data_IF_770076892989
#
_entry.id   IF_770076892989
#
_cell.length_a   1.000
_cell.length_b   1.000
_cell.length_c   1.000
_cell.angle_alpha   90.00
_cell.angle_beta   90.00
_cell.angle_gamma   90.00
#
_symmetry.space_group_name_H-M   'P 1'
#
loop_
_entity.id
_entity.type
_entity.pdbx_description
1 polymer ?
#
# COMPACT_ATOMS: atom_id res chain seq x y z
N UNK A 1 20.59 0.42 -32.10
CA UNK A 1 18.96 1.21 -31.75
C UNK A 1 18.36 0.34 -30.45
N UNK A 2 19.24 0.45 -29.38
CA UNK A 2 18.27 -0.09 -27.83
C UNK A 2 17.03 0.32 -27.36
N UNK A 3 15.77 0.04 -28.23
CA UNK A 3 14.84 0.93 -27.96
C UNK A 3 14.91 0.56 -25.90
N UNK A 4 14.67 1.70 -25.19
CA UNK A 4 14.21 1.33 -23.92
C UNK A 4 13.04 1.68 -23.78
N UNK A 5 12.38 0.45 -23.54
CA UNK A 5 11.24 0.67 -23.06
C UNK A 5 10.65 0.98 -21.87
N UNK A 6 10.41 1.84 -21.68
CA UNK A 6 10.84 2.18 -20.39
C UNK A 6 9.56 1.80 -20.28
N UNK A 7 8.89 0.99 -19.23
CA UNK A 7 7.87 0.33 -18.55
C UNK A 7 6.83 1.30 -17.83
N UNK A 8 5.73 1.18 -17.70
CA UNK A 8 4.33 1.79 -17.56
C UNK A 8 4.42 1.59 -15.99
N UNK A 9 4.98 2.67 -15.01
CA UNK A 9 5.17 2.91 -13.36
C UNK A 9 2.83 2.23 -12.98
N UNK A 10 3.22 0.84 -12.24
CA UNK A 10 1.98 0.95 -12.29
C UNK A 10 1.66 1.68 -10.35
N UNK A 11 0.44 2.16 -11.17
CA UNK A 11 -0.35 2.72 -9.98
C UNK A 11 -0.81 1.53 -8.78
N UNK A 12 -0.54 1.02 -7.17
CA UNK A 12 -0.84 0.89 -6.48
C UNK A 12 -1.79 0.75 -5.49
N UNK A 13 -1.51 2.17 -4.76
CA UNK A 13 -2.00 2.95 -3.37
C UNK A 13 -2.54 3.90 -3.52
N UNK A 14 -3.96 4.63 -2.95
CA UNK A 14 -3.80 5.86 -2.67
C UNK A 14 -3.78 5.98 -0.88
N UNK A 15 -3.09 6.29 -0.73
CA UNK A 15 -2.90 7.00 1.44
C UNK A 15 -3.80 8.57 1.62
N UNK A 16 -4.88 8.17 2.51
CA UNK A 16 -5.14 9.45 2.71
C UNK A 16 -4.77 9.83 4.04
N UNK A 17 -4.54 11.35 4.30
CA UNK A 17 -4.09 11.51 5.89
C UNK A 17 -5.72 11.85 6.39
N UNK A 18 -6.76 11.33 6.27
CA UNK A 18 -8.37 11.38 6.80
C UNK A 18 -9.16 10.35 6.40
N UNK A 19 -9.96 10.24 7.56
CA UNK A 19 -10.79 9.24 7.04
C UNK A 19 -11.47 9.15 5.68
N UNK A 20 -12.46 7.89 5.58
CA UNK A 20 -13.06 8.64 3.84
C UNK A 20 -12.73 9.31 3.14
N UNK A 21 -11.07 8.91 2.79
CA UNK A 21 -10.31 8.79 1.75
C UNK A 21 -10.55 10.31 1.28
N UNK A 22 -10.04 11.46 2.34
CA UNK A 22 -9.92 12.78 2.13
C UNK A 22 -8.63 13.30 2.66
N UNK A 23 -8.57 14.92 2.54
CA UNK A 23 -6.79 15.40 3.20
C UNK A 23 -6.25 15.61 2.24
N UNK A 24 -4.79 14.89 2.68
CA UNK A 24 -3.80 14.91 1.55
C UNK A 24 -3.67 13.49 1.18
N UNK A 25 -3.44 13.91 -0.47
CA UNK A 25 -2.81 12.28 -0.74
C UNK A 25 -1.98 12.22 -1.19
N UNK A 26 -1.14 10.53 -1.30
CA UNK A 26 -0.20 9.75 -1.39
C UNK A 26 -0.31 8.84 -2.49
N UNK A 27 -0.16 8.89 -3.55
CA UNK A 27 -0.05 8.17 -4.14
C UNK A 27 1.15 7.24 -4.50
N UNK A 28 0.83 5.87 -3.95
CA UNK A 28 2.07 5.15 -4.37
C UNK A 28 2.10 4.46 -5.41
N UNK A 29 2.91 4.48 -6.10
CA UNK A 29 3.11 3.73 -7.39
C UNK A 29 5.09 2.57 -7.04
N UNK A 30 4.94 1.63 -8.45
CA UNK A 30 5.66 0.94 -8.66
C UNK A 30 5.59 -0.35 -8.65
N UNK A 31 6.48 -1.75 -8.47
CA UNK A 31 6.82 -3.00 -9.29
C UNK A 31 5.76 -3.66 -7.91
N UNK A 32 5.23 -4.96 -8.53
CA UNK A 32 4.84 -5.23 -7.30
C UNK A 32 5.90 -6.30 -6.81
N UNK A 33 5.42 -6.50 -5.41
CA UNK A 33 5.80 -7.76 -4.76
C UNK A 33 6.87 -6.82 -4.21
N UNK A 34 7.15 -5.51 -4.33
CA UNK A 34 8.40 -4.71 -3.53
C UNK A 34 8.08 -4.26 -2.08
N UNK A 35 8.40 -3.88 -1.27
CA UNK A 35 8.07 -3.14 0.13
C UNK A 35 8.60 -1.49 -0.30
N UNK A 36 7.63 -0.94 0.04
CA UNK A 36 7.37 0.46 -0.12
C UNK A 36 7.30 1.35 0.93
N UNK A 37 8.39 2.19 1.86
CA UNK A 37 7.95 2.88 2.55
C UNK A 37 7.48 4.09 2.07
N UNK A 38 6.02 4.33 3.30
CA UNK A 38 5.62 5.71 3.22
C UNK A 38 6.95 6.32 3.39
N UNK A 39 6.96 7.75 2.84
CA UNK A 39 7.82 9.03 3.07
C UNK A 39 7.53 9.33 4.68
N UNK A 40 8.96 9.79 5.03
CA UNK A 40 9.05 10.20 6.21
C UNK A 40 7.91 11.20 6.95
N UNK A 41 7.72 12.10 5.51
CA UNK A 41 6.61 12.72 6.35
C UNK A 41 4.83 12.67 6.44
N UNK A 42 4.99 11.24 6.04
CA UNK A 42 3.74 10.48 6.01
C UNK A 42 3.63 9.71 7.57
N UNK A 43 4.82 9.53 8.25
CA UNK A 43 4.87 8.51 9.49
C UNK A 43 3.69 8.81 10.54
N UNK A 44 2.91 8.21 10.57
CA UNK A 44 1.53 7.87 11.03
C UNK A 44 0.45 8.85 10.89
N UNK A 45 0.75 9.38 9.70
CA UNK A 45 -0.73 10.16 9.10
C UNK A 45 -1.74 9.76 8.33
N UNK A 46 -1.36 8.59 8.28
CA UNK A 46 -2.49 8.45 7.21
C UNK A 46 -3.62 7.37 8.05
N UNK A 47 -5.04 7.61 7.22
CA UNK A 47 -5.71 7.43 8.32
C UNK A 47 -7.05 6.74 6.98
N UNK A 48 -6.84 6.43 5.70
CA UNK A 48 -7.67 5.69 5.39
C UNK A 48 -7.05 5.49 3.77
N UNK A 49 -6.85 3.96 2.75
CA UNK A 49 -6.87 3.70 1.92
C UNK A 49 -7.34 3.35 0.49
N UNK A 50 -7.16 3.80 -0.59
CA UNK A 50 -7.41 2.80 -1.43
C UNK A 50 -6.40 1.79 -2.39
N UNK A 51 -6.90 0.62 -2.91
CA UNK A 51 -5.80 0.08 -4.00
C UNK A 51 -6.41 0.03 -5.19
N UNK A 52 -5.63 0.24 -6.19
CA UNK A 52 -5.91 0.43 -7.59
C UNK A 52 -6.84 -1.35 -7.93
N UNK A 53 -7.91 -0.34 -9.04
CA UNK A 53 -9.01 -1.35 -9.48
C UNK A 53 -8.46 -1.82 -10.89
N UNK A 54 -7.91 -0.93 -11.47
CA UNK A 54 -7.61 -1.10 -12.88
C UNK A 54 -6.16 -0.92 -13.05
N UNK A 55 -4.97 -2.41 -13.57
CA UNK A 55 -5.67 -3.40 -12.80
C UNK A 55 -5.83 -3.50 -11.53
N UNK A 56 -6.46 -4.48 -10.90
CA UNK A 56 -7.26 -4.59 -9.35
C UNK A 56 -5.18 -4.78 -8.66
N UNK A 57 -5.76 -4.49 -7.99
CA UNK A 57 -4.33 -4.72 -7.02
C UNK A 57 -4.67 -5.40 -5.35
N UNK A 58 -4.33 -6.58 -4.68
CA UNK A 58 -4.27 -6.61 -3.47
C UNK A 58 -3.05 -6.11 -2.57
N UNK A 59 -3.16 -5.06 -1.39
CA UNK A 59 -2.14 -4.78 -0.51
C UNK A 59 -2.50 -5.03 0.81
N UNK A 60 -0.97 -4.99 1.16
CA UNK A 60 -0.41 -5.36 2.79
C UNK A 60 0.41 -4.18 3.45
N UNK A 61 -0.75 -4.05 4.71
CA UNK A 61 0.16 -2.63 5.13
C UNK A 61 0.34 -3.23 6.74
N UNK A 62 2.05 -2.65 6.57
CA UNK A 62 2.68 -2.74 7.98
C UNK A 62 2.61 -1.24 9.23
N UNK A 63 2.90 -1.24 10.11
CA UNK A 63 3.27 -0.81 11.42
C UNK A 63 4.82 -0.40 11.17
N UNK A 64 5.25 -0.84 10.88
CA UNK A 64 6.77 -0.97 10.55
C UNK A 64 7.34 -0.06 9.40
N UNK A 65 8.41 -0.01 9.11
CA UNK A 65 9.37 0.22 7.97
C UNK A 65 9.83 -1.18 7.31
N UNK A 66 10.21 -0.86 6.15
CA UNK A 66 10.46 -2.00 5.11
C UNK A 66 10.33 -3.47 5.18
N UNK A 67 8.77 -3.01 5.11
CA UNK A 67 7.57 -4.28 5.28
C UNK A 67 8.29 -5.35 6.55
N UNK A 68 8.98 -4.86 7.80
CA UNK A 68 9.50 -5.48 8.90
C UNK A 68 7.73 -6.06 9.59
N UNK A 69 8.35 -7.64 9.54
CA UNK A 69 7.16 -8.42 10.34
C UNK A 69 7.41 -8.70 11.66
N UNK A 70 9.21 -8.76 12.37
CA UNK A 70 9.62 -8.98 13.11
C UNK A 70 8.78 -7.61 14.57
N UNK A 71 7.94 -7.97 15.60
CA UNK A 71 7.57 -7.52 16.05
C UNK A 71 6.72 -6.67 16.18
N UNK A 72 5.93 -6.67 14.86
CA UNK A 72 5.19 -5.14 14.05
C UNK A 72 3.80 -6.06 14.07
N UNK A 73 3.25 -5.49 13.59
CA UNK A 73 1.72 -5.31 12.93
C UNK A 73 1.62 -5.60 11.41
N UNK A 74 1.39 -6.33 11.19
CA UNK A 74 0.94 -6.39 9.37
C UNK A 74 -0.08 -7.38 9.16
N UNK A 75 -0.64 -6.64 8.02
CA UNK A 75 -2.38 -7.05 7.51
C UNK A 75 -2.56 -6.75 6.35
N UNK A 76 -2.99 -8.20 5.42
CA UNK A 76 -3.89 -7.68 3.91
C UNK A 76 -4.88 -6.82 4.50
N UNK A 77 -5.19 -5.98 3.00
CA UNK A 77 -6.30 -5.16 3.65
C UNK A 77 -7.39 -5.25 2.65
N UNK A 78 -8.62 -4.91 2.60
CA UNK A 78 -9.76 -4.32 1.23
C UNK A 78 -9.02 -3.27 0.60
N UNK A 79 -9.25 -3.66 -0.27
CA UNK A 79 -9.07 -2.60 -1.74
C UNK A 79 -9.17 -1.18 -0.91
N UNK A 80 -10.28 -0.99 -0.24
CA UNK A 80 -10.88 0.61 -0.10
C UNK A 80 -11.14 0.10 1.78
N UNK A 81 -9.94 1.07 2.48
CA UNK A 81 -10.05 0.55 4.19
C UNK A 81 -10.88 2.53 4.38
N UNK A 82 -11.55 3.15 4.73
CA UNK A 82 -12.75 3.80 4.75
C UNK A 82 -11.29 4.50 6.41
N UNK A 83 -11.35 3.69 7.39
CA UNK A 83 -10.36 4.57 8.44
C UNK A 83 -9.74 3.17 8.65
N UNK A 84 -8.27 3.63 9.22
CA UNK A 84 -7.86 2.40 9.85
C UNK A 84 -7.69 2.87 11.50
N UNK A 85 -8.15 1.72 12.17
CA UNK A 85 -7.87 0.91 13.49
C UNK A 85 -7.30 0.77 14.33
N UNK A 86 -7.40 -0.01 15.51
CA UNK A 86 -6.69 -0.43 16.51
C UNK A 86 -5.49 -0.45 16.50
N UNK A 87 -4.43 -1.08 15.56
CA UNK A 87 -2.73 -1.43 15.67
C UNK A 87 -2.32 -0.21 14.33
N UNK A 88 -3.55 -0.22 13.82
CA UNK A 88 -3.26 1.21 12.89
C UNK A 88 -3.42 2.37 13.02
N UNK A 89 -4.67 2.39 13.70
CA UNK A 89 -4.75 4.18 14.62
C UNK A 89 -4.16 5.08 14.29
N UNK A 90 -2.84 4.69 14.65
CA UNK A 90 -1.47 5.26 14.33
C UNK A 90 -1.05 5.51 12.97
N UNK A 91 -1.76 4.97 11.98
CA UNK A 91 -1.44 4.93 10.19
C UNK A 91 -0.34 3.94 10.31
N UNK A 92 -0.10 3.83 9.03
CA UNK A 92 0.74 2.78 8.04
C UNK A 92 2.10 3.41 7.74
N UNK A 93 3.41 2.64 7.75
CA UNK A 93 4.44 3.24 7.46
C UNK A 93 5.31 2.19 6.40
N UNK A 94 4.84 1.17 6.15
CA UNK A 94 5.14 0.44 4.93
C UNK A 94 3.88 -0.14 4.19
N UNK A 95 4.19 -0.57 2.81
CA UNK A 95 2.89 -1.35 2.19
C UNK A 95 3.63 -2.38 1.20
N UNK A 96 3.13 -2.92 0.70
CA UNK A 96 3.70 -4.02 -0.25
C UNK A 96 2.26 -4.29 -1.06
N UNK A 97 2.10 -4.52 -2.28
CA UNK A 97 0.88 -4.80 -3.61
C UNK A 97 1.53 -5.61 -4.37
N UNK A 98 0.45 -6.59 -4.89
CA UNK A 98 0.64 -7.72 -6.02
C UNK A 98 -0.12 -7.42 -6.45
N UNK A 99 -0.31 -7.81 -8.07
CA UNK A 99 -1.45 -7.92 -8.76
C UNK A 99 -2.70 -9.01 -8.42
N UNK A 100 -4.13 -8.70 -8.63
CA UNK A 100 -5.56 -9.51 -7.77
C UNK A 100 -5.33 -10.19 -9.06
N UNK A 101 -5.10 -11.57 -9.44
CA UNK A 101 -5.40 -12.50 -10.84
C UNK A 101 -6.74 -13.25 -10.45
N UNK A 102 -6.87 -13.38 -9.48
CA UNK A 102 -8.06 -14.49 -8.56
C UNK A 102 -7.84 -14.47 -6.94
N UNK A 103 -8.74 -15.16 -6.33
CA UNK A 103 -8.93 -15.51 -5.42
C UNK A 103 -8.13 -16.03 -4.13
N UNK A 104 -6.31 -16.47 -5.33
CA UNK A 104 -5.24 -17.22 -4.61
C UNK A 104 -4.45 -16.36 -4.19
N UNK A 105 -4.62 -14.97 -4.85
CA UNK A 105 -3.63 -14.14 -4.88
C UNK A 105 -3.05 -13.48 -3.37
N UNK A 106 -2.13 -13.55 -3.12
CA UNK A 106 -1.31 -12.75 -1.69
C UNK A 106 -1.06 -11.51 -1.77
N UNK A 107 -1.17 -10.56 -1.04
CA UNK A 107 -0.59 -9.19 -0.93
C UNK A 107 1.43 -9.82 -0.32
N UNK A 108 1.66 -10.61 0.44
CA UNK A 108 2.87 -10.71 1.07
C UNK A 108 4.06 -11.55 0.41
N UNK A 109 3.86 -12.06 -0.57
CA UNK A 109 4.73 -12.75 -1.55
C UNK A 109 5.11 -14.03 -0.80
N UNK A 110 4.11 -15.10 -1.03
CA UNK A 110 4.60 -16.31 -1.24
C UNK A 110 5.40 -16.77 -1.81
#
# INVERSE_FOLDING_TARGET
MRLHISLPIIDLAWFYTESNYRGIEYQGYGDYSTCKNLPYSWDKKTRSMKSNLDPSVICCVFTGADCDKEGKHWTPVDASVQEFQGFYALGVRSYMCNAWVDETSTCDGL
#
